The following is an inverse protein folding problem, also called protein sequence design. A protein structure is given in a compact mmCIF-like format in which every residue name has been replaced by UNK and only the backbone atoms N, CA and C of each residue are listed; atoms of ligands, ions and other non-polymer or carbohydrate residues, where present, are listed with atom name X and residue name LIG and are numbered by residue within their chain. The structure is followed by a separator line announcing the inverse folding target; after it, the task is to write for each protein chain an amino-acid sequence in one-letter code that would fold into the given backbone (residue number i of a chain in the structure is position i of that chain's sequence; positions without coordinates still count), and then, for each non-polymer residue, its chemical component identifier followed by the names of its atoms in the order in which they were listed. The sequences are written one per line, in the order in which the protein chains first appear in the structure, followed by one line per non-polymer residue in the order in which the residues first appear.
data_IF_050799807275
#
_entry.id   IF_050799807275
#
_cell.length_a   1.000
_cell.length_b   1.000
_cell.length_c   1.000
_cell.angle_alpha   90.00
_cell.angle_beta   90.00
_cell.angle_gamma   90.00
#
_symmetry.space_group_name_H-M   'P 1'
#
loop_
_entity.id
_entity.type
_entity.pdbx_description
1 polymer ?
#
# COMPACT_ATOMS: atom_id res chain seq x y z
N UNK A 1 -0.77 6.02 -48.26
CA UNK A 1 -0.98 5.14 -46.77
C UNK A 1 -0.16 6.30 -45.83
N UNK A 2 -0.98 7.35 -45.52
CA UNK A 2 -0.31 8.71 -44.37
C UNK A 2 -1.44 7.89 -43.19
N UNK A 3 -0.72 7.37 -42.27
CA UNK A 3 -1.29 6.73 -41.00
C UNK A 3 -0.41 7.19 -39.83
N UNK A 4 -0.54 8.21 -39.38
CA UNK A 4 0.02 9.32 -38.30
C UNK A 4 1.31 10.15 -38.76
N UNK A 5 0.85 11.36 -39.40
CA UNK A 5 2.49 12.26 -38.94
C UNK A 5 3.58 12.27 -38.47
N UNK A 6 4.36 10.55 -38.43
CA UNK A 6 5.61 10.89 -37.79
C UNK A 6 6.37 10.76 -38.58
N UNK A 7 7.50 10.94 -38.50
CA UNK A 7 8.74 10.53 -39.35
C UNK A 7 9.40 9.14 -38.82
N UNK A 8 9.59 8.63 -39.33
CA UNK A 8 10.49 7.22 -39.11
C UNK A 8 11.45 7.40 -38.03
N UNK A 9 12.27 8.25 -38.09
CA UNK A 9 13.39 9.40 -37.24
C UNK A 9 12.49 9.32 -35.99
N UNK A 10 11.30 10.15 -35.51
CA UNK A 10 10.68 10.48 -34.37
C UNK A 10 10.22 9.38 -33.83
N UNK A 11 10.00 8.29 -34.54
CA UNK A 11 9.10 6.90 -34.10
C UNK A 11 10.01 5.88 -33.98
N UNK A 12 11.49 5.97 -33.75
CA UNK A 12 12.65 5.17 -33.32
C UNK A 12 13.21 6.38 -32.03
N UNK A 13 13.00 7.52 -31.78
CA UNK A 13 13.32 8.38 -31.01
C UNK A 13 12.30 7.96 -29.78
N UNK A 14 11.10 8.03 -30.03
CA UNK A 14 10.07 7.93 -29.36
C UNK A 14 10.10 6.26 -28.63
N UNK A 15 10.44 5.79 -29.42
CA UNK A 15 10.30 3.97 -28.49
C UNK A 15 11.26 3.95 -28.08
N UNK A 16 12.99 4.48 -28.31
CA UNK A 16 14.07 4.30 -27.53
C UNK A 16 13.91 5.20 -26.12
N UNK A 17 13.26 6.32 -26.26
CA UNK A 17 13.24 7.11 -24.85
C UNK A 17 12.15 6.20 -23.89
N UNK A 18 10.93 5.86 -24.64
CA UNK A 18 9.77 5.02 -23.90
C UNK A 18 10.47 3.55 -23.11
N UNK A 19 11.50 3.11 -24.07
CA UNK A 19 11.97 2.11 -23.36
C UNK A 19 13.21 2.59 -22.49
N UNK A 20 13.38 3.46 -22.35
CA UNK A 20 14.98 3.81 -21.66
C UNK A 20 14.10 4.80 -20.32
N UNK A 21 12.91 5.03 -20.05
CA UNK A 21 11.96 5.11 -19.12
C UNK A 21 11.85 4.36 -18.35
N UNK A 22 11.13 3.54 -19.28
CA UNK A 22 10.94 2.07 -18.72
C UNK A 22 11.75 1.64 -17.74
N UNK A 23 13.06 1.74 -18.18
CA UNK A 23 14.51 0.64 -17.59
C UNK A 23 14.84 1.16 -16.11
N UNK A 24 15.04 3.05 -16.36
CA UNK A 24 14.94 3.61 -14.92
C UNK A 24 14.05 3.31 -13.91
N UNK A 25 12.65 3.37 -14.32
CA UNK A 25 11.62 2.83 -13.70
C UNK A 25 11.83 1.74 -13.05
N UNK A 26 12.22 0.66 -13.79
CA UNK A 26 12.28 -0.95 -12.90
C UNK A 26 13.58 -0.48 -12.39
N UNK A 27 14.47 -0.19 -12.96
CA UNK A 27 15.33 -0.47 -11.88
C UNK A 27 15.54 0.82 -10.64
N UNK A 28 14.92 1.72 -10.35
CA UNK A 28 14.14 2.64 -9.17
C UNK A 28 13.53 1.77 -8.60
N UNK A 29 12.38 1.34 -9.30
CA UNK A 29 11.44 -0.23 -8.36
C UNK A 29 12.11 -1.11 -7.52
N UNK A 30 13.62 -1.77 -8.46
CA UNK A 30 14.33 -2.34 -7.97
C UNK A 30 15.49 -2.12 -6.67
N UNK A 31 15.76 -0.99 -7.00
CA UNK A 31 16.40 0.04 -5.69
C UNK A 31 15.75 0.07 -4.59
N UNK A 32 14.24 0.41 -4.79
CA UNK A 32 13.24 0.47 -3.83
C UNK A 32 12.90 -0.70 -3.15
N UNK A 33 12.67 -1.97 -3.74
CA UNK A 33 12.30 -3.08 -3.63
C UNK A 33 13.41 -3.91 -2.38
N UNK A 34 14.66 -3.82 -2.72
CA UNK A 34 15.89 -3.96 -2.23
C UNK A 34 15.89 -3.27 -0.67
N UNK A 35 16.07 -2.12 -0.99
CA UNK A 35 15.65 -0.99 0.47
C UNK A 35 14.68 -1.59 1.34
N UNK A 36 13.98 -1.82 0.93
CA UNK A 36 12.67 -2.40 1.45
C UNK A 36 12.74 -3.93 2.25
N UNK A 37 13.39 -4.91 1.20
CA UNK A 37 13.40 -6.14 1.54
C UNK A 37 14.70 -6.14 2.84
N UNK A 38 15.76 -4.99 3.07
CA UNK A 38 16.90 -4.76 4.04
C UNK A 38 16.41 -4.42 5.22
N UNK A 39 15.43 -3.28 5.32
CA UNK A 39 14.69 -2.42 5.97
C UNK A 39 14.78 -3.53 7.23
N UNK A 40 13.83 -4.56 6.95
CA UNK A 40 13.94 -5.05 8.27
C UNK A 40 15.07 -5.93 9.27
N UNK A 41 15.63 -6.21 8.25
CA UNK A 41 16.79 -6.48 9.34
C UNK A 41 17.74 -5.63 9.71
N UNK A 42 18.13 -4.66 8.64
CA UNK A 42 18.54 -3.57 8.86
C UNK A 42 18.19 -3.22 10.26
N UNK A 43 16.89 -2.56 10.71
CA UNK A 43 16.16 -1.99 11.78
C UNK A 43 16.02 -2.97 13.05
N UNK A 44 16.51 -4.51 12.84
CA UNK A 44 16.47 -5.99 13.67
C UNK A 44 17.85 -5.86 14.28
N UNK A 45 19.07 -5.34 12.87
CA UNK A 45 20.85 -5.36 13.24
C UNK A 45 20.41 -3.58 14.29
N UNK A 46 19.94 -2.96 13.64
CA UNK A 46 20.26 -1.40 14.59
C UNK A 46 20.14 -1.92 16.43
N UNK A 47 18.64 -2.41 16.37
CA UNK A 47 17.76 -3.06 17.35
C UNK A 47 18.88 -4.09 18.49
N UNK A 48 19.21 -5.02 17.34
CA UNK A 48 20.23 -5.55 18.14
C UNK A 48 21.47 -5.27 19.46
N UNK A 49 21.99 -4.28 17.92
CA UNK A 49 23.34 -3.35 18.51
C UNK A 49 23.23 -2.55 19.61
N UNK A 50 21.88 -1.67 19.52
CA UNK A 50 21.82 -1.11 21.05
C UNK A 50 21.19 -1.89 22.07
N UNK A 51 20.93 -3.02 22.15
CA UNK A 51 20.47 -3.95 22.89
C UNK A 51 21.99 -4.66 23.67
N UNK A 52 23.03 -4.92 22.41
CA UNK A 52 24.13 -5.62 23.00
C UNK A 52 25.10 -4.32 23.39
N UNK A 53 25.07 -2.84 22.93
CA UNK A 53 25.50 -1.51 23.54
C UNK A 53 25.18 -1.80 25.24
N UNK A 54 23.54 -2.04 25.23
CA UNK A 54 23.00 -2.05 26.51
C UNK A 54 23.40 -3.16 28.04
N UNK A 55 23.98 -4.64 27.03
CA UNK A 55 23.79 -5.40 28.01
C UNK A 55 25.42 -5.82 28.21
N UNK A 56 26.11 -4.64 27.74
CA UNK A 56 27.56 -4.75 27.98
C UNK A 56 28.56 -5.19 27.15
N UNK A 57 29.50 -4.91 26.04
CA UNK A 57 30.16 -5.77 25.63
C UNK A 57 31.30 -4.46 26.67
N UNK A 58 32.55 -5.14 27.31
CA UNK A 58 33.50 -4.05 28.02
C UNK A 58 34.01 -3.32 26.75
N UNK A 59 34.07 -2.23 26.10
CA UNK A 59 34.89 -1.45 25.97
C UNK A 59 35.72 -0.84 26.62
N UNK A 60 37.03 -0.93 26.97
CA UNK A 60 38.23 -0.13 28.02
C UNK A 60 38.06 1.47 27.08
N UNK A 61 36.74 2.22 27.26
CA UNK A 61 37.17 3.55 27.03
C UNK A 61 37.26 4.13 28.45
N UNK A 62 38.45 4.69 28.68
CA UNK A 62 39.00 5.49 29.62
C UNK A 62 38.88 6.92 29.50
N UNK A 63 37.33 7.20 29.17
CA UNK A 63 37.07 8.77 29.04
C UNK A 63 35.25 8.65 29.60
N UNK A 64 35.27 9.17 31.13
CA UNK A 64 33.92 9.03 31.06
C UNK A 64 33.57 9.90 31.25
N UNK A 65 31.58 9.56 31.03
CA UNK A 65 31.04 10.55 30.91
C UNK A 65 30.20 9.93 32.09
N UNK A 66 29.99 10.57 32.89
CA UNK A 66 28.56 10.07 33.98
C UNK A 66 27.92 10.98 34.15
N UNK A 67 26.90 10.10 33.05
CA UNK A 67 25.49 10.23 32.79
C UNK A 67 24.74 9.94 33.37
N UNK A 68 23.39 10.15 34.28
CA UNK A 68 22.47 9.36 35.13
C UNK A 68 21.37 8.70 34.33
N UNK A 69 21.33 7.88 35.07
CA UNK A 69 20.07 6.50 34.81
C UNK A 69 19.15 6.77 33.84
N UNK A 70 18.24 8.46 34.54
CA UNK A 70 17.35 8.73 34.25
C UNK A 70 16.89 9.67 32.99
N UNK A 71 18.31 10.62 32.33
CA UNK A 71 18.46 11.24 31.00
C UNK A 71 18.95 9.86 30.14
N UNK A 72 19.43 8.45 30.44
CA UNK A 72 19.27 7.33 29.81
C UNK A 72 18.04 6.72 29.39
N UNK A 73 17.13 7.30 30.27
CA UNK A 73 15.77 6.58 29.75
C UNK A 73 15.06 7.18 29.08
N UNK A 74 14.86 8.72 29.59
CA UNK A 74 14.26 9.87 28.39
C UNK A 74 14.92 9.60 26.98
N UNK A 75 16.05 10.11 26.74
CA UNK A 75 16.60 10.22 25.43
C UNK A 75 16.75 8.24 24.75
N UNK A 76 16.10 7.22 25.62
CA UNK A 76 15.85 6.08 25.01
C UNK A 76 14.44 6.19 24.25
N UNK A 77 13.54 6.75 25.09
CA UNK A 77 12.05 7.08 24.96
C UNK A 77 11.59 7.77 23.75
N UNK A 78 12.62 8.98 23.75
CA UNK A 78 12.34 10.01 22.62
C UNK A 78 13.39 9.55 21.19
N UNK A 79 14.61 8.71 21.37
CA UNK A 79 14.73 7.80 20.40
C UNK A 79 14.20 7.20 19.95
N UNK A 80 13.14 6.24 20.67
CA UNK A 80 12.23 5.28 19.71
C UNK A 80 10.90 6.28 19.54
N UNK A 81 10.50 6.80 19.84
CA UNK A 81 9.38 7.63 19.71
C UNK A 81 9.51 8.15 18.17
N UNK A 82 10.74 8.86 18.15
CA UNK A 82 10.99 9.79 16.43
C UNK A 82 11.45 8.90 15.36
N UNK A 83 12.08 7.30 15.79
CA UNK A 83 11.63 6.40 15.12
C UNK A 83 10.50 6.00 14.30
N UNK A 84 9.50 5.46 15.51
CA UNK A 84 8.53 5.28 14.68
C UNK A 84 7.56 5.76 14.09
N UNK A 85 7.48 7.35 14.47
CA UNK A 85 7.08 8.69 13.74
C UNK A 85 7.88 8.44 12.46
N UNK A 86 8.93 8.69 12.41
CA UNK A 86 9.81 8.43 10.84
C UNK A 86 8.99 7.63 10.24
N UNK A 87 8.90 5.93 10.57
CA UNK A 87 8.65 4.90 10.15
C UNK A 87 7.22 5.05 9.64
N UNK A 88 6.51 5.83 10.42
CA UNK A 88 5.11 6.25 9.71
C UNK A 88 4.89 6.53 9.02
N UNK A 89 6.23 7.86 8.56
CA UNK A 89 5.83 9.00 7.63
C UNK A 89 5.80 8.38 6.40
N UNK A 90 7.53 7.42 6.38
CA UNK A 90 8.29 6.85 5.32
C UNK A 90 6.96 6.01 4.59
N UNK A 91 6.21 4.86 5.46
CA UNK A 91 5.35 4.24 5.22
C UNK A 91 4.19 5.06 4.70
N UNK A 92 3.69 5.76 5.07
CA UNK A 92 2.25 6.46 4.55
C UNK A 92 2.71 7.36 3.45
N UNK A 93 4.34 7.77 3.01
CA UNK A 93 4.76 7.77 1.62
C UNK A 93 4.66 7.09 0.70
N UNK A 94 5.20 5.84 0.96
CA UNK A 94 5.19 4.62 0.22
C UNK A 94 3.46 4.12 -0.07
N UNK A 95 2.84 3.71 0.64
CA UNK A 95 1.53 4.00 0.62
C UNK A 95 0.76 4.38 -0.57
N UNK A 96 0.93 6.20 -0.37
CA UNK A 96 0.60 6.89 -1.35
C UNK A 96 1.13 6.71 -2.64
N UNK A 97 2.40 5.97 -2.79
CA UNK A 97 2.65 5.96 -4.13
C UNK A 97 2.22 4.38 -4.69
N UNK A 98 1.50 4.00 -4.19
CA UNK A 98 0.71 2.33 -4.54
C UNK A 98 -0.51 2.29 -4.59
N UNK A 99 -1.02 3.24 -4.08
CA UNK A 99 -2.81 3.11 -4.71
C UNK A 99 -2.90 3.64 -6.03
N UNK A 100 -4.50 3.44 -6.32
CA UNK A 100 -5.40 2.98 -7.24
C UNK A 100 -6.57 3.56 -7.34
N UNK A 101 -7.05 4.41 -8.45
CA UNK A 101 -8.27 4.78 -8.07
C UNK A 101 -9.35 3.91 -8.73
N UNK A 102 -10.27 3.28 -7.68
CA UNK A 102 -11.34 2.15 -7.80
C UNK A 102 -12.72 2.73 -7.85
N UNK A 103 -13.50 2.15 -8.52
CA UNK A 103 -14.96 2.46 -8.31
C UNK A 103 -15.81 1.54 -8.08
N UNK A 104 -16.96 1.69 -7.29
CA UNK A 104 -17.79 0.85 -6.66
C UNK A 104 -19.61 1.09 -6.36
N UNK A 105 -20.30 0.28 -6.72
CA UNK A 105 -21.65 1.27 -6.07
C UNK A 105 -21.95 0.20 -5.20
N UNK A 106 -22.36 1.06 -4.19
CA UNK A 106 -22.73 0.34 -2.64
C UNK A 106 -23.90 1.35 -2.22
N UNK A 107 -24.45 0.75 -1.42
CA UNK A 107 -25.32 1.43 -0.22
C UNK A 107 -25.70 2.77 0.23
N UNK A 108 -26.03 3.35 0.82
CA UNK A 108 -25.43 4.62 1.32
C UNK A 108 -25.58 4.29 2.84
N UNK A 109 -26.07 3.25 3.37
CA UNK A 109 -25.52 2.70 4.98
C UNK A 109 -23.87 2.02 4.52
N UNK A 110 -23.68 1.34 3.61
CA UNK A 110 -22.26 1.12 3.19
C UNK A 110 -21.12 2.53 3.39
N UNK A 111 -21.87 3.23 2.41
CA UNK A 111 -20.94 4.18 2.12
C UNK A 111 -20.55 5.59 3.63
N UNK A 112 -21.63 5.53 4.37
CA UNK A 112 -21.56 6.33 5.56
C UNK A 112 -20.52 5.08 6.93
N UNK A 113 -20.91 3.97 6.58
CA UNK A 113 -19.94 2.78 7.00
C UNK A 113 -18.17 3.01 6.93
N UNK A 114 -18.34 3.49 5.63
CA UNK A 114 -16.76 3.12 4.90
C UNK A 114 -16.07 4.80 5.07
N UNK A 115 -17.50 5.78 4.95
CA UNK A 115 -16.50 6.77 5.55
C UNK A 115 -16.05 6.98 7.18
N UNK A 116 -16.88 6.26 7.97
CA UNK A 116 -16.62 5.89 9.16
C UNK A 116 -15.72 5.57 9.68
N UNK A 117 -15.40 4.56 9.07
CA UNK A 117 -14.00 3.04 9.62
C UNK A 117 -12.86 3.36 8.38
N UNK A 118 -12.65 4.08 7.55
CA UNK A 118 -12.05 4.80 6.66
C UNK A 118 -11.28 3.14 6.02
N UNK A 119 -12.26 2.49 6.03
CA UNK A 119 -11.70 0.66 5.43
C UNK A 119 -12.91 0.54 4.16
N UNK A 120 -12.58 -0.23 2.76
CA UNK A 120 -13.19 -1.02 2.53
C UNK A 120 -14.11 -2.01 2.83
N UNK A 121 -15.60 -1.54 2.17
CA UNK A 121 -16.68 -2.14 2.84
C UNK A 121 -16.55 -3.79 2.17
N UNK A 122 -16.55 -4.77 3.26
CA UNK A 122 -16.82 -6.19 2.86
C UNK A 122 -18.14 -6.53 1.92
N UNK A 123 -18.07 -7.11 1.27
CA UNK A 123 -19.53 -8.07 1.04
C UNK A 123 -19.91 -9.36 1.64
N UNK A 124 -21.16 -9.82 1.50
CA UNK A 124 -21.53 -11.18 2.15
C UNK A 124 -20.18 -12.19 1.88
N UNK A 125 -19.31 -12.20 0.42
CA UNK A 125 -18.82 -13.06 0.06
C UNK A 125 -17.38 -13.02 0.89
N UNK A 126 -17.49 -12.57 1.93
CA UNK A 126 -15.72 -11.95 2.00
C UNK A 126 -14.67 -11.43 1.66
N UNK A 127 -15.44 -11.05 0.57
CA UNK A 127 -14.20 -10.22 -0.79
C UNK A 127 -15.69 -8.93 -1.14
N UNK A 128 -14.51 -7.66 -2.01
CA UNK A 128 -15.57 -6.33 -2.56
C UNK A 128 -14.88 -6.24 -3.91
N UNK A 129 -15.73 -6.48 -5.03
CA UNK A 129 -15.88 -6.12 -5.89
C UNK A 129 -15.49 -4.61 -6.71
N UNK A 130 -14.86 -4.18 -7.55
CA UNK A 130 -14.23 -3.11 -7.70
C UNK A 130 -14.30 -2.91 -9.25
N UNK A 131 -14.25 -1.84 -9.72
CA UNK A 131 -14.06 -1.56 -11.17
C UNK A 131 -12.37 -0.55 -11.06
N UNK A 132 -11.84 -1.14 -11.93
CA UNK A 132 -9.80 -0.83 -11.52
C UNK A 132 -9.70 -0.63 -13.46
N UNK A 133 -10.06 0.08 -13.82
CA UNK A 133 -9.71 1.73 -14.05
C UNK A 133 -11.18 1.95 -13.20
N UNK A 134 -11.48 2.57 -12.84
CA UNK A 134 -12.75 3.13 -12.00
C UNK A 134 -13.25 3.58 -13.01
N UNK A 135 -14.57 2.81 -13.08
CA UNK A 135 -15.82 3.33 -14.36
C UNK A 135 -16.89 2.98 -13.97
N UNK A 136 -17.67 4.27 -13.74
CA UNK A 136 -19.66 3.82 -13.59
C UNK A 136 -20.33 3.28 -14.09
N UNK A 137 -19.80 2.86 -15.57
CA UNK A 137 -20.56 1.85 -16.26
C UNK A 137 -20.19 0.48 -15.74
N UNK A 138 -19.37 0.42 -15.07
CA UNK A 138 -19.33 -1.20 -14.09
C UNK A 138 -19.72 -1.54 -13.08
N UNK A 139 -20.68 -2.58 -13.14
CA UNK A 139 -21.56 -3.16 -12.70
C UNK A 139 -22.87 -2.12 -11.94
N UNK A 140 -22.87 -1.20 -12.55
CA UNK A 140 -24.38 -0.28 -12.68
C UNK A 140 -25.47 -1.26 -13.30
N UNK A 141 -25.27 -2.00 -14.34
CA UNK A 141 -26.46 -2.79 -14.19
C UNK A 141 -26.94 -3.73 -13.48
N UNK A 142 -26.35 -3.96 -11.95
CA UNK A 142 -26.54 -5.05 -11.05
C UNK A 142 -26.72 -4.28 -9.40
N UNK A 143 -26.87 -3.35 -9.90
CA UNK A 143 -26.52 -2.05 -8.47
C UNK A 143 -28.22 -1.72 -8.45
N UNK A 144 -28.87 -2.16 -7.09
CA UNK A 144 -29.89 -1.90 -7.03
C UNK A 144 -30.61 -0.21 -7.31
N UNK A 145 -31.70 0.09 -7.31
CA UNK A 145 -32.18 1.68 -7.65
C UNK A 145 -31.61 2.12 -5.93
N UNK A 146 -31.54 3.30 -5.61
CA UNK A 146 -31.14 4.10 -4.52
C UNK A 146 -29.10 3.70 -4.40
N UNK A 147 -28.66 3.17 -5.16
CA UNK A 147 -27.15 2.67 -4.80
C UNK A 147 -26.37 4.19 -5.29
N UNK A 148 -25.20 4.24 -4.46
CA UNK A 148 -23.93 5.48 -5.24
C UNK A 148 -23.11 4.42 -5.52
N UNK A 149 -22.93 5.65 -6.60
CA UNK A 149 -21.59 5.12 -7.61
C UNK A 149 -20.46 5.86 -6.66
N UNK A 150 -19.32 5.07 -5.70
CA UNK A 150 -18.44 5.84 -5.19
C UNK A 150 -17.17 5.28 -6.01
N UNK A 151 -15.62 6.33 -5.94
CA UNK A 151 -14.57 6.15 -6.18
C UNK A 151 -14.13 6.53 -4.78
N UNK A 152 -12.78 6.11 -5.04
CA UNK A 152 -11.72 5.83 -3.58
C UNK A 152 -10.31 5.48 -4.23
N UNK A 153 -9.71 5.60 -3.42
CA UNK A 153 -8.13 5.21 -3.81
C UNK A 153 -7.79 3.72 -2.69
N UNK A 154 -7.39 2.58 -2.95
CA UNK A 154 -6.80 1.60 -2.19
C UNK A 154 -5.14 1.26 -2.55
N UNK A 155 -4.55 0.66 -1.77
CA UNK A 155 -3.49 -0.09 -2.68
C UNK A 155 -3.64 -1.15 -3.41
N UNK A 156 -2.74 -1.03 -4.26
CA UNK A 156 -2.58 -2.04 -5.50
C UNK A 156 -2.59 -3.54 -5.22
N UNK A 157 -1.82 -3.58 -3.87
CA UNK A 157 -1.55 -4.75 -3.41
C UNK A 157 -2.09 -5.68 -2.81
N UNK A 158 -3.72 -4.99 -2.77
CA UNK A 158 -4.75 -5.86 -2.24
C UNK A 158 -5.64 -6.64 -2.49
N UNK A 159 -5.20 -6.22 -4.43
CA UNK A 159 -6.26 -6.64 -5.53
C UNK A 159 -6.10 -7.48 -5.84
N UNK A 160 -6.98 -8.09 -6.48
CA UNK A 160 -7.06 -9.74 -7.61
C UNK A 160 -7.84 -9.45 -9.01
N UNK A 161 -7.52 -9.85 -9.71
CA UNK A 161 -8.06 -10.08 -10.91
C UNK A 161 -9.59 -10.17 -10.83
N UNK A 162 -10.86 -9.82 -11.40
CA UNK A 162 -12.05 -10.06 -11.09
C UNK A 162 -13.08 -10.94 -11.95
N UNK A 163 -12.17 -11.61 -12.84
CA UNK A 163 -12.70 -12.44 -13.72
C UNK A 163 -13.00 -11.81 -15.44
N UNK A 164 -13.25 -10.29 -15.48
CA UNK A 164 -13.53 -9.80 -16.66
C UNK A 164 -12.32 -8.30 -16.74
N UNK A 165 -12.24 -7.88 -17.81
CA UNK A 165 -11.26 -6.74 -18.14
C UNK A 165 -11.86 -5.71 -17.54
N UNK A 166 -11.08 -4.51 -16.36
CA UNK A 166 -11.58 -3.63 -15.55
C UNK A 166 -12.21 -3.85 -14.27
N UNK A 167 -12.33 -5.35 -14.20
CA UNK A 167 -12.93 -5.55 -12.65
C UNK A 167 -11.73 -6.16 -11.83
N UNK A 168 -12.09 -5.88 -10.69
CA UNK A 168 -10.72 -6.63 -9.83
C UNK A 168 -11.75 -6.45 -8.22
N UNK A 169 -11.21 -7.91 -7.48
CA UNK A 169 -11.71 -8.16 -6.21
C UNK A 169 -10.62 -8.22 -5.15
N UNK A 170 -10.96 -6.82 -4.10
CA UNK A 170 -10.53 -7.14 -3.10
C UNK A 170 -10.73 -7.95 -2.28
N UNK A 171 -9.70 -8.96 -1.39
CA UNK A 171 -10.18 -10.09 -0.48
C UNK A 171 -10.16 -10.04 0.67
N UNK A 172 -11.48 -10.10 1.53
CA UNK A 172 -11.15 -10.16 2.96
C UNK A 172 -10.91 -10.96 3.65
N UNK A 173 -10.71 -11.09 5.58
CA UNK A 173 -10.86 -12.51 5.93
C UNK A 173 -11.81 -13.14 5.96
N UNK A 174 -11.21 -14.34 5.96
CA UNK A 174 -12.62 -15.27 5.44
C UNK A 174 -12.61 -15.79 4.27
N UNK A 175 -11.95 -15.28 3.05
CA UNK A 175 -11.94 -14.78 1.91
C UNK A 175 -11.42 -16.55 1.49
N UNK A 176 -11.44 -17.20 0.27
CA UNK A 176 -10.70 -18.30 -0.45
C UNK A 176 -9.32 -17.69 -0.36
N UNK A 177 -9.04 -16.97 -0.48
CA UNK A 177 -7.88 -16.58 -0.89
C UNK A 177 -7.01 -16.47 1.07
N UNK A 178 -7.43 -15.89 1.54
CA UNK A 178 -7.05 -16.13 3.33
C UNK A 178 -7.19 -17.19 3.25
N UNK A 179 -8.00 -18.31 3.26
CA UNK A 179 -8.29 -19.54 3.51
C UNK A 179 -6.70 -20.06 2.49
N UNK A 180 -6.43 -19.89 1.95
CA UNK A 180 -5.41 -20.82 1.19
C UNK A 180 -3.84 -20.08 1.33
N UNK A 181 -3.66 -18.46 1.52
CA UNK A 181 -2.56 -17.67 2.53
C UNK A 181 -2.39 -19.01 3.87
N UNK A 182 -3.65 -18.89 4.63
CA UNK A 182 -3.35 -19.88 5.98
C UNK A 182 -2.47 -20.51 5.77
N UNK A 183 -3.10 -21.51 4.56
CA UNK A 183 -2.77 -23.31 4.24
C UNK A 183 -1.15 -23.14 3.44
N UNK A 184 -0.82 -22.37 2.76
CA UNK A 184 0.51 -22.09 2.59
C UNK A 184 0.96 -21.72 3.62
N UNK A 185 0.71 -21.38 4.64
CA UNK A 185 1.40 -20.56 5.64
C UNK A 185 2.32 -19.04 5.33
N UNK A 186 1.48 -18.03 4.28
CA UNK A 186 1.26 -17.01 3.99
C UNK A 186 0.55 -16.07 5.00
N UNK A 187 1.34 -15.00 5.37
CA UNK A 187 0.76 -13.95 6.52
C UNK A 187 -1.23 -13.55 5.85
N UNK A 188 -2.23 -14.39 6.80
CA UNK A 188 -3.07 -13.88 6.47
C UNK A 188 -4.05 -12.62 6.35
N UNK A 189 -4.90 -12.55 5.81
CA UNK A 189 -5.70 -11.32 5.65
C UNK A 189 -6.09 -11.04 6.95
N UNK A 190 -6.20 -10.04 7.52
CA UNK A 190 -6.67 -9.94 9.33
C UNK A 190 -7.97 -8.77 8.83
N UNK A 191 -7.52 -7.60 8.17
CA UNK A 191 -8.72 -6.85 7.66
C UNK A 191 -9.12 -6.42 6.60
N UNK A 192 -9.97 -5.71 6.13
CA UNK A 192 -10.12 -5.16 4.95
C UNK A 192 -9.21 -4.00 4.72
N UNK A 193 -8.37 -3.07 3.54
CA UNK A 193 -7.80 -2.39 2.87
C UNK A 193 -8.50 -1.17 3.12
N UNK A 194 -7.52 -0.04 4.09
CA UNK A 194 -7.99 1.72 3.82
C UNK A 194 -8.25 2.15 2.93
N UNK A 195 -9.36 3.13 2.78
CA UNK A 195 -9.21 4.15 1.64
C UNK A 195 -9.08 5.33 1.71
N UNK A 196 -8.55 5.94 0.74
CA UNK A 196 -8.35 7.22 0.91
C UNK A 196 -9.13 7.62 -0.26
N UNK A 197 -8.88 9.53 -0.64
CA UNK A 197 -10.26 10.08 -1.52
C UNK A 197 -11.60 9.65 -1.56
N UNK A 198 -12.00 9.44 -0.89
CA UNK A 198 -13.74 8.71 -0.87
C UNK A 198 -14.85 9.98 -1.45
N UNK A 199 -14.82 9.70 -2.83
CA UNK A 199 -15.96 10.57 -3.22
C UNK A 199 -16.98 9.80 -3.84
N UNK A 200 -18.16 10.11 -3.69
CA UNK A 200 -19.49 10.37 -4.60
C UNK A 200 -19.43 10.74 -5.98
N UNK A 201 -19.37 9.92 -6.67
CA UNK A 201 -19.71 9.87 -8.62
C UNK A 201 -21.12 9.87 -9.34
N UNK A 202 -21.89 9.12 -8.79
CA UNK A 202 -23.06 8.80 -9.17
C UNK A 202 -23.88 8.51 -7.99
N UNK A 203 -25.39 7.91 -8.67
CA UNK A 203 -26.57 7.73 -8.22
C UNK A 203 -27.14 7.02 -9.15
N UNK A 204 -28.24 5.72 -8.65
CA UNK A 204 -29.12 4.91 -9.55
C UNK A 204 -30.36 5.04 -8.86
#
# INVERSE_FOLDING_TARGET
MEQYGMTAEEYRGYTVDGTLKTLKEIDTAKDKVLTILALPSMIKNAAKTVKDVANGVPFDTSIGFATGNEERRQAKNAAGDVVEEAAKEITKEITESNTVRVGRWMSQTEYDQMVKSGKVQMSKDNKTHVANPADINAFGKQAPKGSLYVEFDVSTDTMSAGGTKGWSIINGPGSLIDRFRKKKGLPPITEMPDVKNIEIKGSK
#
